data_IF_069277283079
#
_entry.id   IF_069277283079
#
_cell.length_a   1.000
_cell.length_b   1.000
_cell.length_c   1.000
_cell.angle_alpha   90.00
_cell.angle_beta   90.00
_cell.angle_gamma   90.00
#
_symmetry.space_group_name_H-M   'P 1'
#
loop_
_entity.id
_entity.type
_entity.pdbx_description
1 polymer ?
#
# COMPACT_ATOMS: atom_id res chain seq x y z
N UNK A 1 -0.83 -0.42 4.96
CA UNK A 1 0.53 -0.11 4.25
C UNK A 1 1.92 -0.62 3.61
N UNK A 2 2.49 -1.36 2.76
CA UNK A 2 3.48 -1.80 2.95
C UNK A 2 4.80 -0.66 2.98
N UNK A 3 6.05 -1.35 3.41
CA UNK A 3 7.30 -0.58 3.08
C UNK A 3 7.36 0.06 1.68
N UNK A 4 7.48 -0.44 0.69
CA UNK A 4 7.12 -0.13 -0.73
C UNK A 4 6.30 0.60 -1.38
N UNK A 5 5.09 0.70 -0.69
CA UNK A 5 3.97 1.60 -1.02
C UNK A 5 4.21 2.94 -0.24
N UNK A 6 4.90 3.05 0.93
CA UNK A 6 5.44 4.33 1.54
C UNK A 6 6.60 4.87 0.79
N UNK A 7 7.47 4.39 0.13
CA UNK A 7 8.33 4.68 -0.70
C UNK A 7 7.49 5.76 -1.89
N UNK A 8 6.75 4.94 -2.23
CA UNK A 8 5.73 5.30 -3.96
C UNK A 8 5.28 6.48 -3.25
N UNK A 9 4.32 6.15 -2.00
CA UNK A 9 3.40 7.55 -1.77
C UNK A 9 4.60 8.71 -1.58
N UNK A 10 5.74 8.88 -1.01
CA UNK A 10 6.37 10.08 -0.92
C UNK A 10 7.19 10.20 -2.22
N UNK A 11 7.40 9.57 -3.15
CA UNK A 11 8.19 9.89 -4.12
C UNK A 11 7.09 10.68 -5.17
N UNK A 12 5.69 10.00 -5.69
CA UNK A 12 4.24 10.70 -5.43
C UNK A 12 4.23 12.23 -4.94
N UNK A 13 4.19 12.12 -3.83
CA UNK A 13 3.66 13.65 -3.12
C UNK A 13 4.25 14.51 -3.31
N UNK A 14 6.09 14.01 -3.12
CA UNK A 14 7.25 15.42 -4.03
C UNK A 14 7.17 15.69 -4.86
N UNK A 15 7.05 14.79 -6.14
CA UNK A 15 7.16 15.04 -7.79
C UNK A 15 5.95 15.03 -7.87
N UNK A 16 4.56 14.72 -7.73
CA UNK A 16 3.96 15.02 -9.07
C UNK A 16 2.61 15.89 -7.88
N UNK A 17 2.48 15.57 -6.34
CA UNK A 17 1.20 15.90 -5.68
C UNK A 17 2.08 18.00 -5.26
N UNK A 18 1.93 18.36 -6.41
CA UNK A 18 2.85 20.01 -6.22
C UNK A 18 2.45 20.76 -7.16
N UNK A 19 2.86 22.19 -6.68
CA UNK A 19 2.24 23.64 -7.36
C UNK A 19 3.33 23.32 -8.61
N UNK A 20 4.10 22.86 -8.89
CA UNK A 20 4.52 22.86 -10.28
C UNK A 20 3.55 22.30 -11.29
N UNK A 21 3.43 21.17 -11.26
CA UNK A 21 2.39 20.18 -11.48
C UNK A 21 1.24 20.40 -11.59
N UNK A 22 0.44 21.17 -10.78
CA UNK A 22 -1.39 21.36 -10.56
C UNK A 22 -1.24 23.21 -10.39
N UNK A 23 -1.51 23.91 -11.50
CA UNK A 23 -1.23 25.35 -11.07
C UNK A 23 -3.17 25.72 -10.65
N UNK A 24 -4.27 24.59 -10.94
CA UNK A 24 -5.71 25.39 -10.52
C UNK A 24 -5.92 24.87 -9.02
N UNK A 25 -5.04 23.69 -8.36
CA UNK A 25 -5.41 23.68 -7.13
C UNK A 25 -3.84 24.16 -6.67
N UNK A 26 -3.79 25.05 -6.92
CA UNK A 26 -2.08 25.24 -6.05
C UNK A 26 -2.02 26.00 -4.82
N UNK A 27 -3.29 26.46 -4.26
CA UNK A 27 -3.36 27.45 -2.84
C UNK A 27 -4.07 26.31 -2.10
N UNK A 28 -4.82 25.28 -2.48
CA UNK A 28 -5.21 23.72 -1.85
C UNK A 28 -4.13 23.12 -1.13
N UNK A 29 -3.40 22.87 -2.49
CA UNK A 29 -2.19 21.71 -2.06
C UNK A 29 -1.16 22.41 -1.19
N UNK A 30 -0.70 23.48 -1.16
CA UNK A 30 -0.10 24.69 -0.07
C UNK A 30 -0.21 24.02 1.33
N UNK A 31 -1.68 24.54 1.31
CA UNK A 31 -2.32 24.11 2.61
C UNK A 31 -2.29 22.94 3.43
N UNK A 32 -2.89 21.82 2.29
CA UNK A 32 -2.51 20.32 2.57
C UNK A 32 -0.74 20.26 2.91
N UNK A 33 0.33 20.61 2.22
CA UNK A 33 1.17 20.46 2.03
C UNK A 33 1.55 21.05 3.58
N UNK A 34 1.35 22.05 3.95
CA UNK A 34 1.49 22.65 5.40
C UNK A 34 0.61 21.47 6.60
N UNK A 35 -0.34 21.33 6.38
CA UNK A 35 -0.97 20.15 7.31
C UNK A 35 -0.45 18.74 7.86
N UNK A 36 0.13 18.20 6.39
CA UNK A 36 1.09 17.05 6.28
C UNK A 36 2.63 17.29 7.08
N UNK A 37 2.86 18.25 7.06
CA UNK A 37 4.18 18.81 7.24
C UNK A 37 5.26 17.79 8.27
N UNK A 38 4.44 17.95 9.41
CA UNK A 38 4.81 17.43 10.53
C UNK A 38 4.88 15.47 10.73
N UNK A 39 3.84 14.93 9.78
CA UNK A 39 3.88 13.37 9.60
C UNK A 39 5.16 13.37 8.61
N UNK A 40 4.84 14.11 7.39
CA UNK A 40 6.30 13.84 6.63
C UNK A 40 7.46 14.30 6.90
N UNK A 41 7.42 14.73 8.05
CA UNK A 41 8.99 14.75 8.35
C UNK A 41 9.04 13.83 9.70
N UNK A 42 8.21 13.32 9.62
CA UNK A 42 8.25 12.37 11.08
C UNK A 42 9.07 11.16 10.05
N UNK A 43 8.79 11.18 9.07
CA UNK A 43 8.64 9.72 8.15
C UNK A 43 10.02 9.70 7.74
N UNK A 44 10.37 10.93 7.23
CA UNK A 44 11.74 11.51 6.70
C UNK A 44 12.90 11.48 7.64
N UNK A 45 13.19 11.38 9.15
CA UNK A 45 13.89 10.84 9.93
C UNK A 45 14.53 9.67 9.55
N UNK A 46 13.76 8.58 8.94
CA UNK A 46 14.64 7.48 8.89
C UNK A 46 15.27 7.49 7.19
N UNK A 47 16.31 7.66 7.21
CA UNK A 47 17.16 8.44 6.23
C UNK A 47 17.17 7.05 4.91
N UNK A 48 17.29 6.11 5.64
CA UNK A 48 17.60 4.47 4.59
C UNK A 48 16.44 3.84 4.28
N UNK A 49 15.15 4.67 4.81
CA UNK A 49 13.95 4.17 4.10
C UNK A 49 13.93 3.23 2.68
N UNK A 50 15.07 4.49 1.47
CA UNK A 50 14.35 3.96 0.34
C UNK A 50 15.52 3.13 -0.21
N UNK A 51 16.79 2.67 0.90
CA UNK A 51 17.83 1.45 0.77
C UNK A 51 16.86 0.48 1.20
N UNK A 52 16.47 0.80 1.99
CA UNK A 52 15.44 -0.68 2.97
C UNK A 52 14.72 -1.31 1.85
N UNK A 53 14.17 -0.23 0.91
CA UNK A 53 12.59 -0.85 -0.01
C UNK A 53 13.09 -1.30 -0.97
N UNK A 54 14.32 -0.99 -1.36
CA UNK A 54 14.91 -1.22 -2.87
C UNK A 54 16.29 -2.97 -2.21
N UNK A 55 16.42 -3.33 -1.16
CA UNK A 55 17.10 -4.33 -0.70
C UNK A 55 15.60 -4.86 -0.49
N UNK A 56 14.71 -5.04 -0.19
CA UNK A 56 13.40 -5.86 0.46
C UNK A 56 12.90 -6.64 -1.19
N UNK A 57 12.27 -5.06 -2.54
CA UNK A 57 12.35 -5.59 -3.70
C UNK A 57 13.37 -6.55 -4.45
N UNK A 58 15.19 -6.15 -4.75
CA UNK A 58 15.74 -6.91 -4.85
C UNK A 58 16.36 -8.17 -4.39
N UNK A 59 16.24 -8.88 -2.89
CA UNK A 59 16.76 -9.72 -2.37
C UNK A 59 15.26 -10.75 -1.36
N UNK A 60 14.04 -10.38 -1.75
CA UNK A 60 13.14 -10.96 -0.92
C UNK A 60 13.16 -11.21 0.39
N UNK A 61 13.09 -9.98 0.89
CA UNK A 61 13.19 -9.49 2.22
C UNK A 61 14.70 -9.90 3.14
N UNK A 62 15.87 -10.35 2.26
CA UNK A 62 17.17 -10.60 2.43
C UNK A 62 17.52 -9.21 2.39
N UNK A 63 18.82 -9.26 3.06
CA UNK A 63 20.36 -8.52 3.00
C UNK A 63 20.54 -8.95 2.08
N UNK A 64 21.06 -8.49 0.84
CA UNK A 64 21.67 -9.40 -0.59
C UNK A 64 21.33 -10.36 -0.38
N UNK A 65 22.16 -11.30 -1.71
CA UNK A 65 21.84 -12.52 -2.38
C UNK A 65 21.21 -14.04 -1.43
N UNK A 66 21.86 -13.98 -0.17
CA UNK A 66 22.08 -15.04 0.32
C UNK A 66 22.09 -14.62 2.07
N UNK A 67 21.99 -12.72 2.50
CA UNK A 67 21.66 -12.32 3.87
C UNK A 67 20.88 -12.53 4.51
N UNK A 68 20.61 -12.18 5.81
CA UNK A 68 19.54 -12.80 7.03
C UNK A 68 18.44 -11.85 6.00
N UNK A 69 17.61 -12.13 7.16
CA UNK A 69 16.48 -11.15 7.07
C UNK A 69 16.08 -9.57 7.29
N UNK A 70 16.00 -8.30 6.20
CA UNK A 70 15.95 -7.53 6.32
C UNK A 70 15.38 -6.62 7.55
N UNK A 71 14.72 -7.56 8.46
CA UNK A 71 13.72 -7.39 9.87
C UNK A 71 14.42 -7.76 10.57
N UNK A 72 14.75 -7.33 12.32
CA UNK A 72 15.77 -7.67 13.08
C UNK A 72 16.25 -6.41 13.60
N UNK A 73 16.47 -6.72 15.22
CA UNK A 73 17.71 -5.42 15.46
C UNK A 73 18.98 -5.55 15.28
N UNK A 74 19.72 -6.66 14.81
CA UNK A 74 21.30 -6.81 15.25
C UNK A 74 21.29 -7.35 12.92
N UNK A 75 20.32 -6.97 12.37
CA UNK A 75 20.75 -7.31 10.82
C UNK A 75 21.15 -6.49 10.10
N UNK A 76 21.15 -5.10 10.04
CA UNK A 76 21.42 -3.99 9.23
C UNK A 76 21.06 -2.89 10.28
N UNK A 77 22.61 -2.10 9.67
CA UNK A 77 22.43 -0.80 10.58
C UNK A 77 22.24 0.40 9.84
N UNK A 78 20.31 -0.39 9.27
CA UNK A 78 19.46 0.96 8.49
C UNK A 78 18.94 1.69 9.51
N UNK A 79 18.82 3.03 9.66
CA UNK A 79 18.08 4.14 9.88
C UNK A 79 16.74 3.98 9.36
N UNK A 80 16.00 2.77 9.32
CA UNK A 80 14.43 2.64 8.80
C UNK A 80 13.49 1.56 9.50
N UNK A 81 12.56 1.68 9.24
CA UNK A 81 11.23 0.76 10.26
C UNK A 81 12.09 -0.39 10.32
N UNK A 82 12.38 -1.25 11.53
CA UNK A 82 12.57 -2.43 11.74
C UNK A 82 11.93 -3.00 12.89
N UNK A 83 11.04 -2.98 13.77
CA UNK A 83 9.77 -3.47 14.03
C UNK A 83 8.65 -3.01 13.49
N UNK A 84 7.71 -4.43 14.23
CA UNK A 84 6.29 -4.30 13.63
C UNK A 84 5.83 -3.10 13.95
N UNK A 85 6.33 -2.12 15.56
CA UNK A 85 5.82 -1.07 16.00
C UNK A 85 6.47 0.17 14.76
N UNK A 86 7.22 -0.09 14.44
CA UNK A 86 7.81 0.75 13.50
C UNK A 86 7.05 1.35 12.26
N UNK A 87 6.63 -0.05 11.68
CA UNK A 87 6.26 -0.09 10.54
C UNK A 87 4.65 0.35 10.67
N UNK A 88 4.08 0.00 11.83
CA UNK A 88 2.30 0.30 12.32
C UNK A 88 2.20 1.88 11.83
N UNK A 89 3.51 2.65 12.92
CA UNK A 89 3.74 3.83 13.06
C UNK A 89 3.85 4.73 11.25
N UNK A 90 4.97 4.30 10.69
CA UNK A 90 4.73 4.13 9.27
C UNK A 90 3.06 4.43 8.61
N UNK A 91 2.79 3.92 8.02
CA UNK A 91 1.29 2.80 7.73
C UNK A 91 0.53 4.12 8.27
N UNK A 92 0.33 4.31 9.55
CA UNK A 92 -0.53 5.67 10.06
C UNK A 92 -0.07 6.77 9.51
N UNK A 93 1.60 7.11 9.57
CA UNK A 93 1.55 8.46 9.17
C UNK A 93 1.26 8.96 7.89
N UNK A 94 0.95 8.00 7.06
CA UNK A 94 0.97 7.79 5.45
C UNK A 94 -0.54 7.82 5.26
N UNK A 95 -1.37 7.16 6.38
CA UNK A 95 -2.96 7.32 6.25
C UNK A 95 -3.10 8.37 6.71
N UNK A 96 -3.06 9.13 7.69
CA UNK A 96 -2.81 10.19 7.92
C UNK A 96 -3.07 11.33 7.11
N UNK A 97 -1.97 11.31 6.47
CA UNK A 97 -1.52 12.40 5.21
C UNK A 97 -2.33 12.11 3.95
N UNK A 98 -2.97 10.77 3.78
CA UNK A 98 -3.70 10.26 2.60
C UNK A 98 -5.09 11.06 3.26
N UNK A 99 -5.34 10.71 4.77
CA UNK A 99 -6.67 11.24 4.95
C UNK A 99 -6.62 12.70 4.62
N UNK A 100 -5.79 13.81 5.01
CA UNK A 100 -6.11 15.01 4.60
C UNK A 100 -5.98 15.53 3.48
N UNK A 101 -5.57 14.67 2.48
CA UNK A 101 -5.69 15.26 1.04
C UNK A 101 -7.00 14.34 1.00
N UNK A 102 -7.49 13.41 0.97
CA UNK A 102 -8.74 12.81 0.10
C UNK A 102 -9.90 13.96 1.39
N UNK A 103 -9.50 14.24 2.30
CA UNK A 103 -10.75 15.33 2.87
C UNK A 103 -10.34 16.95 2.14
N UNK A 104 -9.43 17.17 1.76
CA UNK A 104 -9.48 18.22 1.09
C UNK A 104 -9.69 18.26 -0.39
N UNK A 105 -9.75 17.05 -1.14
CA UNK A 105 -9.65 16.93 -2.29
C UNK A 105 -11.25 15.90 -3.01
N UNK A 106 -12.56 15.72 -1.82
CA UNK A 106 -13.25 14.70 -1.76
C UNK A 106 -14.21 15.02 -2.78
N UNK A 107 -14.80 16.40 -3.66
CA UNK A 107 -15.43 16.72 -4.53
C UNK A 107 -15.09 15.84 -5.78
N UNK A 108 -13.79 16.58 -5.86
CA UNK A 108 -12.75 15.70 -7.20
C UNK A 108 -12.62 14.25 -7.31
N UNK A 109 -12.25 13.69 -6.21
CA UNK A 109 -12.28 12.34 -6.52
C UNK A 109 -13.46 11.56 -6.32
N UNK A 110 -14.50 12.21 -5.71
CA UNK A 110 -16.24 11.52 -6.71
C UNK A 110 -16.27 11.80 -7.53
N UNK A 111 -16.08 13.08 -8.36
CA UNK A 111 -16.22 13.73 -9.78
C UNK A 111 -15.47 12.28 -10.71
N UNK A 112 -13.60 12.28 -10.41
CA UNK A 112 -13.13 11.37 -10.97
C UNK A 112 -13.43 9.79 -10.81
N UNK A 113 -14.20 9.55 -10.04
CA UNK A 113 -14.82 7.98 -9.35
C UNK A 113 -15.84 7.39 -10.51
N UNK A 114 -16.61 8.87 -10.53
CA UNK A 114 -17.97 8.64 -11.36
C UNK A 114 -17.30 8.43 -12.83
N UNK A 115 -16.59 9.17 -13.21
CA UNK A 115 -16.33 9.22 -15.16
C UNK A 115 -15.38 8.10 -15.05
N UNK A 116 -14.64 7.71 -14.10
CA UNK A 116 -13.85 6.21 -14.44
C UNK A 116 -15.25 4.91 -14.44
N UNK A 117 -16.07 4.75 -13.27
CA UNK A 117 -17.21 3.88 -13.85
C UNK A 117 -17.65 3.93 -14.60
N UNK A 118 -17.83 4.97 -15.30
CA UNK A 118 -18.40 5.31 -16.91
C UNK A 118 -17.87 4.85 -17.88
N UNK A 119 -16.38 4.58 -17.87
CA UNK A 119 -15.63 4.58 -18.80
C UNK A 119 -15.13 3.03 -18.87
N UNK A 120 -15.05 2.37 -17.72
CA UNK A 120 -14.86 0.80 -17.47
C UNK A 120 -15.75 0.25 -18.01
N UNK A 121 -17.11 0.52 -17.99
CA UNK A 121 -17.92 -0.20 -18.41
C UNK A 121 -17.89 -0.68 -19.67
N UNK A 122 -17.58 -0.48 -20.67
CA UNK A 122 -17.25 0.26 -21.80
C UNK A 122 -16.44 -0.83 -22.41
N UNK A 123 -15.56 -1.85 -21.58
CA UNK A 123 -14.08 -2.00 -22.30
C UNK A 123 -13.65 -3.13 -22.18
N UNK A 124 -14.17 -3.81 -20.70
CA UNK A 124 -13.57 -4.78 -20.06
C UNK A 124 -14.11 -5.61 -19.57
N UNK A 125 -14.24 -7.16 -19.35
CA UNK A 125 -14.45 -8.18 -19.04
C UNK A 125 -14.42 -7.72 -17.27
N UNK A 126 -15.74 -7.13 -17.10
CA UNK A 126 -15.66 -6.54 -15.23
C UNK A 126 -16.10 -8.00 -14.69
N UNK A 127 -14.98 -8.29 -13.27
CA UNK A 127 -15.49 -9.54 -12.97
C UNK A 127 -16.22 -8.80 -11.44
N UNK A 128 -17.60 -9.46 -12.04
CA UNK A 128 -18.57 -9.28 -10.60
C UNK A 128 -18.24 -10.05 -9.47
N UNK A 129 -18.51 -9.31 -8.39
CA UNK A 129 -18.91 -9.72 -6.92
C UNK A 129 -19.02 -11.39 -6.80
N UNK A 130 -19.72 -11.81 -7.86
CA UNK A 130 -20.05 -13.45 -7.89
C UNK A 130 -18.42 -14.03 -9.05
N UNK A 131 -18.20 -13.68 -9.59
CA UNK A 131 -17.25 -14.28 -10.18
C UNK A 131 -15.82 -14.39 -9.44
N UNK A 132 -15.53 -13.41 -8.56
CA UNK A 132 -14.64 -12.74 -7.38
C UNK A 132 -14.75 -14.25 -6.66
N UNK A 133 -16.08 -14.14 -5.99
CA UNK A 133 -16.49 -15.30 -4.72
C UNK A 133 -16.12 -16.38 -5.48
N UNK A 134 -16.48 -16.89 -6.53
CA UNK A 134 -16.23 -18.25 -7.44
C UNK A 134 -15.31 -18.54 -7.74
N UNK A 135 -14.14 -17.72 -8.46
CA UNK A 135 -13.04 -17.98 -8.29
C UNK A 135 -12.05 -18.47 -7.54
N UNK A 136 -12.04 -17.69 -6.22
CA UNK A 136 -12.09 -17.53 -4.68
C UNK A 136 -11.70 -18.83 -4.25
N UNK A 137 -13.04 -19.48 -4.31
CA UNK A 137 -13.72 -20.52 -3.87
C UNK A 137 -12.59 -21.83 -4.48
N UNK A 138 -12.73 -21.68 -5.77
CA UNK A 138 -11.74 -22.92 -6.42
C UNK A 138 -10.61 -23.00 -6.52
N UNK A 139 -9.72 -21.73 -6.13
CA UNK A 139 -8.71 -22.11 -5.86
C UNK A 139 -8.17 -22.28 -4.40
N UNK A 140 -9.24 -21.62 -3.54
CA UNK A 140 -9.03 -22.75 -1.94
C UNK A 140 -9.10 -23.73 -1.96
N UNK A 141 -9.97 -24.46 -2.53
CA UNK A 141 -10.13 -25.86 -2.76
C UNK A 141 -9.07 -26.25 -3.13
N UNK A 142 -8.29 -26.42 -4.55
CA UNK A 142 -7.32 -26.66 -4.86
C UNK A 142 -5.69 -26.80 -3.73
N UNK A 143 -5.75 -25.46 -3.40
CA UNK A 143 -4.68 -25.12 -2.48
C UNK A 143 -5.08 -25.95 -1.45
N UNK A 144 -6.12 -26.19 -0.55
CA UNK A 144 -6.21 -27.09 0.43
C UNK A 144 -5.58 -28.68 0.16
N UNK A 145 -6.34 -29.04 -1.16
CA UNK A 145 -5.95 -30.17 -1.85
C UNK A 145 -4.83 -30.57 -1.67
N UNK A 146 -3.38 -29.55 -2.41
CA UNK A 146 -2.27 -29.09 -2.40
C UNK A 146 -1.35 -29.51 -0.95
N UNK A 147 -2.09 -28.87 -0.07
CA UNK A 147 -1.70 -28.53 1.61
C UNK A 147 -1.57 -30.39 2.04
N UNK A 148 -2.64 -30.79 1.79
CA UNK A 148 -2.92 -32.36 2.41
C UNK A 148 -2.09 -33.30 1.94
N UNK A 149 -1.48 -32.67 0.44
CA UNK A 149 -0.40 -33.66 -0.25
C UNK A 149 0.82 -33.73 0.38
N UNK A 150 0.99 -32.19 0.77
CA UNK A 150 2.35 -32.02 1.75
C UNK A 150 2.25 -31.60 2.99
N UNK A 151 1.64 -32.36 3.65
CA UNK A 151 1.35 -32.55 5.48
C UNK A 151 1.29 -31.47 5.89
N UNK A 152 1.00 -30.28 5.66
CA UNK A 152 0.69 -28.82 6.36
C UNK A 152 -0.54 -29.07 6.78
N UNK A 153 -0.43 -28.18 8.15
CA UNK A 153 -1.46 -27.68 9.40
C UNK A 153 -2.51 -26.56 9.42
N UNK A 154 -2.08 -25.77 8.35
CA UNK A 154 -2.81 -24.51 8.47
C UNK A 154 -4.32 -24.77 7.34
N UNK A 155 -5.41 -24.44 7.21
CA UNK A 155 -6.18 -23.95 6.56
C UNK A 155 -6.98 -22.88 5.75
N UNK A 156 -7.03 -23.38 4.50
CA UNK A 156 -7.64 -22.56 3.77
C UNK A 156 -9.32 -22.51 3.97
N UNK A 157 -9.90 -21.28 4.75
CA UNK A 157 -12.11 -21.13 4.93
C UNK A 157 -12.05 -21.12 3.10
N UNK A 158 -12.82 -21.90 2.58
CA UNK A 158 -12.97 -21.77 1.42
C UNK A 158 -14.33 -21.20 1.38
N UNK A 159 -14.62 -20.05 1.84
CA UNK A 159 -16.46 -19.48 2.23
C UNK A 159 -16.33 -18.62 1.09
N UNK A 160 -17.81 -18.24 0.79
CA UNK A 160 -18.02 -16.99 -0.46
C UNK A 160 -17.64 -15.94 0.55
N UNK A 161 -16.89 -15.22 -0.20
CA UNK A 161 -16.81 -13.72 0.47
C UNK A 161 -18.02 -13.17 0.56
N UNK A 162 -18.24 -12.76 2.16
CA UNK A 162 -19.23 -11.96 2.01
C UNK A 162 -18.93 -10.45 2.40
N UNK A 163 -19.35 -9.80 1.16
CA UNK A 163 -18.85 -8.71 0.79
C UNK A 163 -20.05 -7.51 1.45
N UNK A 164 -20.86 -7.46 2.69
CA UNK A 164 -21.08 -6.68 3.75
C UNK A 164 -20.65 -6.54 4.79
N UNK A 165 -19.34 -7.55 4.83
CA UNK A 165 -18.67 -7.31 6.15
C UNK A 165 -17.21 -6.42 5.86
N UNK A 166 -16.88 -6.35 4.37
CA UNK A 166 -15.93 -5.48 3.90
C UNK A 166 -16.38 -4.15 3.51
#
# INVERSE_FOLDING_TARGET
>A
MTLIDSVSFLDEYDQFFGIKTETEFKDRIIIVKSINKPLISKIREWKNLKDMRNELLAHNLRIGKNGEFVFGENVADYDAPRTIYDLFLLSNLIQFATTTINSEFDSELKSIQLEYDNKISNQSIILTKEDVSSITVDLLMKANELKKKHNRDYEFRANKTNWDKI
#
